data_IF_458383085633
#
_entry.id   IF_458383085633
#
_cell.length_a   1.000
_cell.length_b   1.000
_cell.length_c   1.000
_cell.angle_alpha   90.00
_cell.angle_beta   90.00
_cell.angle_gamma   90.00
#
_symmetry.space_group_name_H-M   'P 1'
#
loop_
_entity.id
_entity.type
_entity.pdbx_description
1 polymer ?
#
# COMPACT_ATOMS: atom_id res chain seq x y z
N UNK A 1 -12.75 6.47 30.09
CA UNK A 1 -11.74 5.52 29.90
C UNK A 1 -11.02 5.66 28.74
N UNK A 2 -10.59 6.51 27.94
CA UNK A 2 -10.50 6.67 26.28
C UNK A 2 -9.74 5.82 25.39
N UNK A 3 -10.74 5.35 24.80
CA UNK A 3 -10.57 3.87 23.82
C UNK A 3 -10.09 4.04 21.99
N UNK A 4 -8.67 3.44 22.21
CA UNK A 4 -8.35 3.99 20.60
C UNK A 4 -9.24 3.26 19.41
N UNK A 5 -10.06 4.38 18.62
CA UNK A 5 -10.70 3.86 17.72
C UNK A 5 -10.38 3.61 16.33
N UNK A 6 -9.63 4.60 15.70
CA UNK A 6 -8.56 4.30 14.77
C UNK A 6 -7.19 4.60 14.79
N UNK A 7 -6.24 4.42 14.25
CA UNK A 7 -5.11 4.85 14.01
C UNK A 7 -4.45 5.27 12.95
N UNK A 8 -4.24 6.74 12.26
CA UNK A 8 -3.76 7.42 12.09
C UNK A 8 -2.48 7.07 10.96
N UNK A 9 -1.68 6.46 11.52
CA UNK A 9 -0.39 5.89 11.31
C UNK A 9 -0.48 4.81 9.52
N UNK A 10 -0.32 5.60 8.49
CA UNK A 10 -0.43 4.77 7.62
C UNK A 10 -1.96 4.86 6.72
N UNK A 11 -3.04 6.02 7.19
CA UNK A 11 -4.01 6.63 6.21
C UNK A 11 -3.90 7.83 5.70
N UNK A 12 -4.62 7.82 4.54
CA UNK A 12 -4.17 8.83 3.60
C UNK A 12 -5.23 9.84 4.15
N UNK A 13 -4.54 11.24 4.08
CA UNK A 13 -5.25 12.46 4.55
C UNK A 13 -6.84 12.17 4.26
N UNK A 14 -7.28 12.09 2.80
CA UNK A 14 -8.60 11.70 2.85
C UNK A 14 -9.46 11.07 3.21
N UNK A 15 -8.76 9.97 3.69
CA UNK A 15 -9.66 8.75 4.85
C UNK A 15 -9.83 9.36 6.03
N UNK A 16 -8.59 10.16 6.59
CA UNK A 16 -8.53 10.35 7.77
C UNK A 16 -9.66 11.52 7.67
N UNK A 17 -9.73 12.18 6.96
CA UNK A 17 -10.80 13.13 7.19
C UNK A 17 -12.10 13.06 6.85
N UNK A 18 -12.70 11.84 6.08
CA UNK A 18 -14.33 11.23 5.90
C UNK A 18 -14.36 10.72 7.50
N UNK A 19 -13.28 9.80 8.07
CA UNK A 19 -13.68 9.16 9.10
C UNK A 19 -13.83 10.68 10.60
N UNK A 20 -13.03 11.76 10.41
CA UNK A 20 -13.72 12.89 11.13
C UNK A 20 -14.91 13.50 10.71
N UNK A 21 -15.09 13.52 9.09
CA UNK A 21 -16.94 13.75 9.10
C UNK A 21 -17.77 12.56 9.78
N UNK A 22 -17.71 11.52 9.18
CA UNK A 22 -18.74 10.27 9.83
C UNK A 22 -18.83 10.21 11.53
N UNK A 23 -17.84 11.05 12.42
CA UNK A 23 -17.91 11.11 13.64
C UNK A 23 -18.43 12.79 14.25
N UNK A 24 -18.48 13.60 13.16
CA UNK A 24 -19.24 14.89 13.44
C UNK A 24 -20.26 14.78 13.21
N UNK A 25 -20.99 13.92 12.03
CA UNK A 25 -21.89 13.46 11.52
C UNK A 25 -23.52 13.44 12.55
N UNK A 26 -22.46 12.00 13.24
CA UNK A 26 -23.32 11.34 14.59
C UNK A 26 -22.91 12.07 15.61
N UNK A 27 -22.33 13.11 16.01
CA UNK A 27 -22.40 13.45 16.83
C UNK A 27 -21.49 13.20 18.14
N UNK A 28 -20.23 11.96 17.77
CA UNK A 28 -19.43 11.49 18.65
C UNK A 28 -18.48 12.43 18.97
N UNK A 29 -17.99 12.00 20.52
CA UNK A 29 -17.03 13.23 20.82
C UNK A 29 -15.83 11.98 20.33
N UNK A 30 -14.69 12.32 19.89
CA UNK A 30 -14.00 12.03 19.68
C UNK A 30 -12.66 13.38 20.10
N UNK A 31 -11.25 12.53 19.97
CA UNK A 31 -9.87 13.68 20.49
C UNK A 31 -8.63 12.86 19.20
N UNK A 32 -7.88 13.57 19.32
CA UNK A 32 -6.94 12.94 18.05
C UNK A 32 -5.51 13.62 18.74
N UNK A 33 -4.46 12.43 18.57
CA UNK A 33 -3.19 12.77 18.91
C UNK A 33 -2.45 12.72 17.55
N UNK A 34 -1.47 13.45 17.71
CA UNK A 34 -0.44 13.68 16.73
C UNK A 34 0.93 12.82 16.93
N UNK A 35 1.98 12.52 15.93
CA UNK A 35 2.51 11.55 15.85
C UNK A 35 4.18 12.47 16.31
N UNK A 36 3.97 13.43 16.31
CA UNK A 36 4.44 14.85 16.31
C UNK A 36 5.53 14.97 15.31
N UNK A 37 6.31 16.06 15.22
CA UNK A 37 7.41 16.21 14.22
C UNK A 37 8.43 15.52 13.76
N UNK A 38 8.36 14.33 14.86
CA UNK A 38 9.37 13.58 14.29
C UNK A 38 8.95 12.06 14.35
N UNK A 39 7.17 12.14 14.15
CA UNK A 39 6.72 10.54 13.91
C UNK A 39 7.09 9.47 14.96
N UNK A 40 7.48 9.63 15.98
CA UNK A 40 7.47 8.86 16.97
C UNK A 40 6.24 8.28 17.98
N UNK A 41 5.28 9.42 17.86
CA UNK A 41 4.60 8.89 18.54
C UNK A 41 2.88 8.23 18.04
N UNK A 42 2.30 7.90 18.40
CA UNK A 42 0.92 7.58 17.78
C UNK A 42 0.17 8.10 17.15
N UNK A 43 -0.29 8.64 16.36
CA UNK A 43 -1.16 9.36 15.67
C UNK A 43 -2.83 8.14 15.47
N UNK A 44 -3.60 9.05 16.27
CA UNK A 44 -5.00 8.00 16.50
C UNK A 44 -5.84 9.47 16.73
N UNK A 45 -7.30 8.65 16.30
CA UNK A 45 -8.42 8.80 17.16
C UNK A 45 -9.12 8.00 18.01
N UNK A 46 -9.44 8.76 19.02
CA UNK A 46 -10.11 8.19 20.28
C UNK A 46 -10.69 8.45 20.64
N UNK A 47 -11.94 7.91 21.56
CA UNK A 47 -13.48 7.91 21.37
C UNK A 47 -13.07 8.15 23.13
N UNK A 48 -14.17 9.10 23.97
CA UNK A 48 -14.23 9.54 24.53
C UNK A 48 -14.98 9.07 25.65
N UNK A 49 -16.10 8.56 24.93
CA UNK A 49 -17.20 7.75 25.55
C UNK A 49 -17.41 6.49 25.00
N UNK A 50 -17.11 5.63 25.81
CA UNK A 50 -16.74 4.16 25.59
C UNK A 50 -18.81 3.33 25.20
N UNK A 51 -19.65 3.90 25.53
CA UNK A 51 -20.86 3.94 25.04
C UNK A 51 -21.01 3.89 23.27
N UNK A 52 -20.34 4.79 22.88
CA UNK A 52 -20.65 4.82 21.04
C UNK A 52 -19.84 4.07 20.64
N UNK A 53 -18.52 2.89 20.99
CA UNK A 53 -17.68 2.26 20.81
C UNK A 53 -18.45 1.61 19.45
N UNK A 54 -19.23 0.88 19.59
CA UNK A 54 -20.01 -0.28 19.29
C UNK A 54 -20.47 0.68 17.41
N UNK A 55 -21.21 2.15 18.28
CA UNK A 55 -21.92 2.65 16.76
C UNK A 55 -20.47 2.96 15.72
N UNK A 56 -19.47 3.64 16.65
CA UNK A 56 -18.36 3.84 15.91
C UNK A 56 -17.71 3.59 15.08
N UNK A 57 -17.28 2.30 15.38
CA UNK A 57 -16.59 0.92 14.90
C UNK A 57 -17.32 0.39 13.80
N UNK A 58 -18.57 0.30 13.89
CA UNK A 58 -19.40 0.07 13.30
C UNK A 58 -19.67 1.16 12.15
N UNK A 59 -19.42 1.96 12.03
CA UNK A 59 -19.83 3.09 10.63
C UNK A 59 -18.44 3.07 10.06
N UNK A 60 -17.28 3.23 10.98
CA UNK A 60 -16.35 2.93 10.50
C UNK A 60 -15.96 1.76 9.41
N UNK A 61 -16.36 0.40 10.31
CA UNK A 61 -16.14 -0.63 9.35
C UNK A 61 -17.29 -0.43 7.95
N UNK A 62 -18.02 0.02 7.95
CA UNK A 62 -19.26 -0.05 7.16
C UNK A 62 -18.53 0.84 5.97
N UNK A 63 -17.76 2.33 6.36
CA UNK A 63 -17.20 3.22 5.45
C UNK A 63 -16.01 2.23 4.68
N UNK A 64 -14.90 1.17 5.37
CA UNK A 64 -14.28 0.63 4.80
C UNK A 64 -14.44 -0.67 3.83
N UNK A 65 -15.87 -1.31 4.17
CA UNK A 65 -15.97 -2.16 3.08
C UNK A 65 -16.62 -1.58 2.10
N UNK A 66 -16.75 -0.05 2.00
CA UNK A 66 -17.88 0.48 0.77
C UNK A 66 -16.48 1.17 -0.04
N UNK A 67 -15.42 1.55 0.60
CA UNK A 67 -14.38 1.87 0.04
C UNK A 67 -13.80 0.68 -0.43
N UNK A 68 -13.33 -0.15 0.21
CA UNK A 68 -12.60 -1.93 -0.80
C UNK A 68 -13.11 -1.86 -1.53
N UNK A 69 -14.91 -1.91 -2.12
CA UNK A 69 -15.41 -2.46 -3.27
C UNK A 69 -15.28 -1.23 -3.80
N UNK A 70 -15.35 0.09 -3.76
CA UNK A 70 -14.74 0.93 -4.75
C UNK A 70 -13.61 0.84 -5.53
N UNK A 71 -12.24 0.93 -4.61
CA UNK A 71 -10.99 0.44 -5.73
C UNK A 71 -10.85 -1.05 -6.53
N UNK A 72 -11.81 -1.73 -5.62
CA UNK A 72 -11.93 -3.23 -6.63
C UNK A 72 -12.10 -3.09 -7.68
N UNK A 73 -13.44 -2.19 -7.76
CA UNK A 73 -14.50 -1.57 -9.30
C UNK A 73 -13.31 -0.94 -9.92
N UNK A 74 -12.85 -0.02 -9.63
CA UNK A 74 -11.82 0.63 -10.33
C UNK A 74 -11.01 -0.06 -10.93
N UNK A 75 -9.84 -1.01 -9.86
CA UNK A 75 -8.73 -2.05 -10.71
C UNK A 75 -9.60 -3.03 -11.92
N UNK A 76 -11.03 -3.50 -11.30
CA UNK A 76 -11.55 -4.22 -12.30
C UNK A 76 -11.65 -3.83 -14.00
N UNK A 77 -11.69 -2.19 -13.77
CA UNK A 77 -12.17 -1.45 -14.71
C UNK A 77 -10.47 -0.99 -15.35
N UNK A 78 -9.77 -0.79 -14.79
CA UNK A 78 -8.02 -0.66 -15.17
C UNK A 78 -7.83 -2.18 -15.98
N UNK A 79 -8.07 -3.15 -15.26
CA UNK A 79 -7.45 -4.53 -15.57
C UNK A 79 -8.93 -4.96 -16.89
N UNK A 80 -10.03 -4.42 -16.84
CA UNK A 80 -10.95 -3.92 -18.52
C UNK A 80 -10.14 -3.28 -19.83
N UNK A 81 -9.17 -2.35 -18.78
CA UNK A 81 -9.09 -1.70 -20.31
C UNK A 81 -7.20 -1.59 -20.75
N UNK A 82 -6.82 -3.22 -20.42
CA UNK A 82 -5.63 -4.04 -21.33
C UNK A 82 -3.95 -3.20 -20.39
N UNK A 83 -4.34 -2.09 -19.14
CA UNK A 83 -3.24 -0.89 -19.12
C UNK A 83 -2.42 -1.51 -18.71
N UNK A 84 -2.35 -2.78 -18.13
CA UNK A 84 -1.36 -3.73 -17.55
C UNK A 84 -0.95 -4.02 -18.70
N UNK A 85 -0.02 -3.69 -19.44
CA UNK A 85 1.52 -4.09 -19.95
C UNK A 85 1.70 -4.61 -19.26
N UNK A 86 1.85 -6.05 -19.68
CA UNK A 86 1.99 -7.53 -18.72
C UNK A 86 3.31 -7.13 -19.21
N UNK A 87 4.52 -7.72 -18.53
CA UNK A 87 5.77 -7.39 -18.97
C UNK A 87 6.38 -8.55 -20.02
N UNK A 88 5.16 -9.68 -20.46
CA UNK A 88 5.37 -9.69 -22.08
C UNK A 88 4.90 -8.81 -22.84
N UNK A 89 4.22 -7.66 -22.82
CA UNK A 89 4.25 -6.72 -23.71
C UNK A 89 5.59 -5.44 -24.08
N UNK A 90 6.45 -5.69 -23.05
CA UNK A 90 7.74 -4.92 -23.13
C UNK A 90 8.58 -5.84 -23.67
N UNK A 91 8.56 -7.11 -23.03
CA UNK A 91 9.19 -8.22 -24.15
C UNK A 91 9.01 -8.14 -25.56
N UNK A 92 7.73 -7.77 -25.89
CA UNK A 92 7.72 -8.02 -27.58
C UNK A 92 7.72 -6.50 -28.21
N UNK A 93 7.64 -5.13 -27.25
CA UNK A 93 8.55 -4.33 -28.05
C UNK A 93 9.82 -4.12 -28.01
N UNK A 94 10.78 -4.77 -26.82
CA UNK A 94 12.03 -4.33 -27.08
C UNK A 94 12.95 -5.43 -27.64
N UNK A 95 13.03 -6.29 -28.12
CA UNK A 95 13.37 -7.79 -28.65
C UNK A 95 15.06 -7.54 -28.62
N UNK A 96 15.54 -6.58 -28.96
CA UNK A 96 17.03 -6.12 -29.07
C UNK A 96 17.59 -6.05 -27.68
N UNK A 97 17.10 -4.56 -26.77
CA UNK A 97 17.87 -4.59 -25.44
C UNK A 97 17.64 -5.99 -24.39
N UNK A 98 16.91 -6.66 -24.77
CA UNK A 98 16.70 -7.66 -23.94
C UNK A 98 17.41 -9.03 -24.07
N UNK A 99 18.04 -9.21 -26.06
CA UNK A 99 18.89 -9.85 -25.87
C UNK A 99 20.30 -9.77 -25.89
N UNK A 100 20.61 -7.77 -25.71
CA UNK A 100 21.89 -7.43 -25.51
C UNK A 100 22.11 -7.67 -23.73
N UNK A 101 20.88 -7.17 -22.92
CA UNK A 101 21.07 -7.85 -21.37
C UNK A 101 21.70 -9.09 -21.46
N UNK A 102 20.98 -9.93 -22.22
CA UNK A 102 20.81 -11.22 -22.07
C UNK A 102 22.57 -11.76 -22.53
N UNK A 103 22.84 -11.30 -23.03
CA UNK A 103 24.32 -11.50 -23.60
C UNK A 103 25.30 -10.92 -22.79
N UNK A 104 25.11 -9.43 -22.23
CA UNK A 104 26.09 -8.96 -21.38
C UNK A 104 26.04 -9.47 -20.17
N UNK A 105 24.90 -9.99 -19.51
CA UNK A 105 24.82 -11.30 -18.41
C UNK A 105 25.38 -12.35 -18.85
N UNK A 106 25.62 -12.90 -19.97
CA UNK A 106 25.89 -14.15 -19.90
C UNK A 106 27.61 -13.97 -19.88
N UNK A 107 28.38 -13.08 -21.11
CA UNK A 107 29.65 -12.90 -20.61
C UNK A 107 30.25 -12.21 -19.31
N UNK A 108 29.51 -11.69 -18.91
CA UNK A 108 29.76 -11.18 -17.22
C UNK A 108 29.88 -12.41 -16.42
N UNK A 109 29.00 -13.54 -16.56
CA UNK A 109 29.28 -14.63 -15.92
C UNK A 109 30.18 -15.87 -16.19
N UNK A 110 30.63 -15.38 -17.95
CA UNK A 110 31.60 -16.66 -18.22
C UNK A 110 33.14 -15.96 -17.85
N UNK A 111 32.93 -14.57 -17.51
CA UNK A 111 34.28 -13.93 -17.54
C UNK A 111 34.30 -14.05 -15.70
N UNK A 112 33.56 -13.90 -14.58
CA UNK A 112 33.59 -14.25 -13.45
C UNK A 112 33.59 -15.66 -13.47
N UNK A 113 33.45 -16.67 -13.94
CA UNK A 113 33.28 -18.68 -13.81
C UNK A 113 34.60 -18.85 -14.47
N UNK A 114 35.09 -17.89 -15.56
CA UNK A 114 36.68 -18.31 -15.99
C UNK A 114 37.83 -19.23 -15.14
N UNK A 115 37.72 -17.69 -13.85
CA UNK A 115 38.96 -18.33 -12.84
C UNK A 115 38.72 -19.85 -12.27
N UNK A 116 37.08 -19.74 -11.61
CA UNK A 116 36.85 -20.99 -11.29
C UNK A 116 37.74 -22.26 -11.78
N UNK A 117 36.76 -22.21 -13.11
CA UNK A 117 36.75 -23.37 -14.31
C UNK A 117 38.93 -23.26 -13.99
N UNK A 118 39.25 -22.77 -14.18
CA UNK A 118 40.83 -22.72 -14.63
C UNK A 118 41.60 -23.19 -13.21
N UNK A 119 40.88 -22.99 -12.26
CA UNK A 119 41.22 -23.49 -10.54
C UNK A 119 40.96 -25.08 -10.22
N UNK A 120 39.77 -25.54 -10.67
CA UNK A 120 39.30 -26.74 -10.95
C UNK A 120 40.10 -27.25 -11.90
N UNK A 121 40.88 -27.38 -13.22
CA UNK A 121 41.47 -28.07 -13.99
C UNK A 121 42.67 -28.20 -14.29
N UNK A 122 43.29 -27.61 -12.99
CA UNK A 122 44.64 -28.14 -12.86
C UNK A 122 44.82 -28.75 -11.35
#
# INVERSE_FOLDING_TARGET
MAILLFKLNNVTLDEAEDIREILDEQHIDYYESSAGRWGIGVAAIWLVNNQDLDSARTLIHTYQIDRGLQIRREHANLKKQNKLESIFDRLKHHPLLFLLTLVMISLITALSLKPFFSLINR
#
